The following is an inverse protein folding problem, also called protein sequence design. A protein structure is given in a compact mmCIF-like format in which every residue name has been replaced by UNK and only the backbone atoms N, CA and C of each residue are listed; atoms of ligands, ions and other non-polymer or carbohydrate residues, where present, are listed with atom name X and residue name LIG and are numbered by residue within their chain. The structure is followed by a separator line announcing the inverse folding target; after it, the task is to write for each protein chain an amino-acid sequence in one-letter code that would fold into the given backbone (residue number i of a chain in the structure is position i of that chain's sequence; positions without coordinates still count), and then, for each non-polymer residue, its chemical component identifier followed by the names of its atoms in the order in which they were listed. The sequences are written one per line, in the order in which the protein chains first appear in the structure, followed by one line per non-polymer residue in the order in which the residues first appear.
data_IF_279414713979
#
_entry.id   IF_279414713979
#
_cell.length_a   1.000
_cell.length_b   1.000
_cell.length_c   1.000
_cell.angle_alpha   90.00
_cell.angle_beta   90.00
_cell.angle_gamma   90.00
#
_symmetry.space_group_name_H-M   'P 1'
#
loop_
_entity.id
_entity.type
_entity.pdbx_description
1 polymer ?
#
# COMPACT_ATOMS: atom_id res chain seq x y z
N UNK A 1 24.42 6.16 -36.03
CA UNK A 1 24.48 4.54 -36.43
C UNK A 1 24.44 3.97 -34.44
N UNK A 2 25.70 4.01 -34.24
CA UNK A 2 25.11 3.53 -32.82
C UNK A 2 25.09 4.55 -32.09
N UNK A 3 24.85 5.84 -32.34
CA UNK A 3 23.96 6.96 -31.42
C UNK A 3 22.58 6.30 -31.00
N UNK A 4 22.15 5.47 -31.93
CA UNK A 4 20.66 5.17 -31.86
C UNK A 4 20.54 4.09 -31.21
N UNK A 5 21.34 3.07 -30.99
CA UNK A 5 21.52 2.08 -30.27
C UNK A 5 21.80 2.68 -28.88
N UNK A 6 22.64 3.42 -28.48
CA UNK A 6 22.71 4.09 -26.87
C UNK A 6 21.59 4.30 -27.07
N UNK A 7 21.01 5.37 -27.35
CA UNK A 7 19.53 5.55 -27.17
C UNK A 7 18.47 4.72 -26.49
N UNK A 8 18.45 4.04 -27.78
CA UNK A 8 17.20 3.35 -27.07
C UNK A 8 17.61 2.36 -25.69
N UNK A 9 18.70 1.88 -25.61
CA UNK A 9 19.35 1.64 -23.96
C UNK A 9 19.19 2.44 -23.07
N UNK A 10 18.92 3.45 -23.64
CA UNK A 10 18.10 4.57 -22.34
C UNK A 10 16.85 4.83 -22.08
N UNK A 11 16.37 3.92 -23.31
CA UNK A 11 14.93 4.69 -23.39
C UNK A 11 14.67 3.20 -22.01
N UNK A 12 15.43 2.02 -22.92
CA UNK A 12 14.67 0.82 -22.13
C UNK A 12 15.00 0.89 -20.30
N UNK A 13 15.87 1.52 -19.69
CA UNK A 13 16.77 1.51 -18.42
C UNK A 13 15.34 2.32 -18.23
N UNK A 14 15.12 3.19 -18.60
CA UNK A 14 14.08 4.34 -17.95
C UNK A 14 12.49 3.41 -17.46
N UNK A 15 12.48 2.66 -18.70
CA UNK A 15 11.05 1.82 -18.82
C UNK A 15 11.03 0.60 -17.54
N UNK A 16 12.44 0.17 -17.14
CA UNK A 16 12.41 -0.67 -16.56
C UNK A 16 11.92 -0.04 -14.59
N UNK A 17 12.21 0.98 -14.90
CA UNK A 17 11.43 1.58 -13.46
C UNK A 17 10.32 1.27 -13.14
N UNK A 18 9.50 1.48 -14.14
CA UNK A 18 7.98 1.57 -14.18
C UNK A 18 7.48 -0.17 -13.30
N UNK A 19 8.32 -0.92 -13.81
CA UNK A 19 8.17 -2.10 -13.42
C UNK A 19 8.18 -2.61 -12.08
N UNK A 20 8.99 -1.92 -11.25
CA UNK A 20 9.56 -1.91 -9.93
C UNK A 20 8.22 -1.80 -8.80
N UNK A 21 7.06 -1.10 -9.72
CA UNK A 21 6.13 -1.09 -8.91
C UNK A 21 5.72 -2.49 -8.35
N UNK A 22 5.62 -2.28 -6.89
CA UNK A 22 4.78 -3.96 -6.34
C UNK A 22 3.78 -4.07 -6.03
N UNK A 23 2.64 -4.79 -5.81
CA UNK A 23 1.59 -5.05 -5.41
C UNK A 23 1.73 -4.94 -4.35
N UNK A 24 0.32 -4.47 -3.58
CA UNK A 24 0.84 -4.02 -2.17
C UNK A 24 -0.37 -5.00 -1.60
N UNK A 25 0.54 -5.83 -0.91
CA UNK A 25 -0.21 -7.08 -0.29
C UNK A 25 -0.14 -7.15 1.01
N UNK A 26 -1.01 -7.16 1.77
CA UNK A 26 -0.68 -6.99 3.06
C UNK A 26 -1.43 -8.14 4.12
N UNK A 27 -0.51 -8.68 5.30
CA UNK A 27 -0.89 -9.17 6.16
C UNK A 27 -1.31 -8.84 7.34
N UNK A 28 -2.71 -9.61 8.15
CA UNK A 28 -2.96 -8.80 8.99
C UNK A 28 -2.55 -10.11 10.11
N UNK A 29 -1.93 -9.77 10.84
CA UNK A 29 -1.30 -10.17 12.31
C UNK A 29 -1.92 -10.34 13.17
N UNK A 30 -1.46 -11.43 14.05
CA UNK A 30 -2.51 -11.72 15.32
C UNK A 30 -1.84 -11.16 16.53
N UNK A 31 -0.58 -10.70 16.19
CA UNK A 31 0.17 -9.78 17.84
C UNK A 31 0.43 -8.82 16.54
N UNK A 32 0.79 -7.57 18.06
CA UNK A 32 1.33 -6.08 17.33
C UNK A 32 2.83 -6.39 17.39
N UNK A 33 3.36 -7.40 17.98
CA UNK A 33 4.83 -7.65 17.82
C UNK A 33 5.04 -8.26 16.61
N UNK A 34 4.18 -8.99 15.82
CA UNK A 34 4.76 -9.36 14.31
C UNK A 34 4.39 -7.99 13.38
N UNK A 35 3.64 -7.13 13.82
CA UNK A 35 3.63 -6.00 12.95
C UNK A 35 4.20 -5.58 12.80
N UNK A 36 4.51 -4.68 11.14
CA UNK A 36 5.05 -3.35 10.45
C UNK A 36 4.46 -2.31 10.84
N UNK A 37 3.34 -2.00 11.27
CA UNK A 37 2.14 -1.13 11.17
C UNK A 37 1.07 -1.33 12.16
N UNK A 38 0.49 -0.35 12.79
CA UNK A 38 -0.65 -0.44 13.78
C UNK A 38 -1.65 0.26 13.21
N UNK A 39 -2.41 -0.31 12.89
CA UNK A 39 -3.83 0.01 11.97
C UNK A 39 -5.22 0.57 13.03
N UNK A 40 -5.53 1.55 12.89
CA UNK A 40 -6.67 2.09 13.50
C UNK A 40 -7.59 1.85 12.24
N UNK A 41 -8.95 1.23 12.37
CA UNK A 41 -10.35 1.74 10.77
C UNK A 41 -11.01 2.55 11.78
N UNK A 42 -11.00 3.56 10.95
CA UNK A 42 -12.10 5.07 11.29
C UNK A 42 -13.44 4.57 10.96
N UNK A 43 -14.42 5.69 11.57
CA UNK A 43 -15.73 5.57 10.85
C UNK A 43 -16.34 6.37 10.25
N UNK A 44 -15.28 6.95 9.84
CA UNK A 44 -15.29 8.51 8.90
C UNK A 44 -14.23 8.75 7.79
N UNK A 45 -13.93 8.79 6.68
CA UNK A 45 -12.86 8.93 6.07
C UNK A 45 -12.37 10.24 6.74
N UNK A 46 -13.20 11.47 7.05
CA UNK A 46 -12.46 12.40 7.48
C UNK A 46 -12.09 12.07 8.80
N UNK A 47 -11.43 11.05 9.36
CA UNK A 47 -10.81 10.97 10.61
C UNK A 47 -9.33 10.10 9.72
N UNK A 48 -9.41 9.53 9.25
CA UNK A 48 -8.44 8.49 8.21
C UNK A 48 -7.48 9.29 7.52
N UNK A 49 -6.63 8.59 7.99
CA UNK A 49 -4.89 9.45 7.17
C UNK A 49 -4.99 8.61 5.26
N UNK A 50 -5.59 7.49 5.16
CA UNK A 50 -5.55 6.61 4.46
C UNK A 50 -6.98 6.33 3.95
N UNK A 51 -7.72 6.59 2.72
CA UNK A 51 -8.61 5.55 2.50
C UNK A 51 -8.23 4.21 1.87
N UNK A 52 -8.87 3.27 1.92
CA UNK A 52 -8.07 1.77 1.58
C UNK A 52 -9.20 0.93 0.75
N UNK A 53 -9.27 0.79 -0.21
CA UNK A 53 -9.89 -0.35 -0.70
C UNK A 53 -9.33 -1.75 -0.89
N UNK A 54 -10.00 -2.84 -0.28
CA UNK A 54 -9.53 -3.68 -0.68
C UNK A 54 -9.46 -4.55 -1.63
N UNK A 55 -8.63 -5.25 -2.44
CA UNK A 55 -8.77 -5.15 -3.87
C UNK A 55 -8.84 -7.02 -3.85
N UNK A 56 -9.82 -7.33 -5.02
CA UNK A 56 -9.60 -8.93 -5.61
C UNK A 56 -8.64 -9.70 -5.55
N UNK A 57 -8.02 -8.87 -6.60
CA UNK A 57 -7.17 -9.19 -6.90
C UNK A 57 -5.23 -8.47 -6.17
N UNK A 58 -4.38 -9.32 -6.28
CA UNK A 58 -2.98 -8.87 -6.24
C UNK A 58 -3.05 -8.10 -7.33
N UNK A 59 -2.88 -7.94 -8.76
CA UNK A 59 -2.78 -7.18 -9.89
C UNK A 59 -3.39 -5.71 -9.87
N UNK A 60 -4.47 -5.27 -9.12
CA UNK A 60 -5.05 -4.26 -8.91
C UNK A 60 -4.54 -3.45 -7.78
N UNK A 61 -4.05 -4.40 -6.92
CA UNK A 61 -3.14 -3.58 -5.67
C UNK A 61 -1.20 -2.62 -6.21
N UNK A 62 -1.68 -2.01 -6.95
CA UNK A 62 -0.18 -1.50 -7.41
C UNK A 62 0.06 -0.18 -6.40
N UNK A 63 1.21 0.15 -6.19
CA UNK A 63 1.46 1.42 -5.89
C UNK A 63 1.38 1.54 -4.51
N UNK A 64 1.74 2.18 -3.70
CA UNK A 64 0.54 2.73 -2.12
C UNK A 64 0.12 3.98 -2.30
N UNK A 65 -1.25 3.56 -2.88
CA UNK A 65 -1.89 4.36 -2.95
C UNK A 65 -3.66 3.92 -2.25
N UNK A 66 -3.21 2.69 -1.50
CA UNK A 66 -4.54 2.42 -0.74
C UNK A 66 -5.09 1.42 -1.03
N UNK A 67 -4.86 0.80 -1.94
CA UNK A 67 -5.43 -0.48 -2.83
C UNK A 67 -4.76 -1.36 -2.42
N UNK A 68 -5.06 -2.40 -1.52
CA UNK A 68 -4.43 -3.32 -0.70
C UNK A 68 -5.34 -4.32 -0.94
N UNK A 69 -4.53 -5.75 -1.22
CA UNK A 69 -4.51 -7.12 -1.67
C UNK A 69 -4.33 -7.80 0.15
N UNK A 70 -5.43 -8.12 0.45
CA UNK A 70 -4.93 -9.30 1.87
C UNK A 70 -4.32 -10.45 1.34
N UNK A 71 -3.54 -11.07 1.80
CA UNK A 71 -2.64 -12.27 1.57
C UNK A 71 -2.93 -13.24 2.93
N UNK A 72 -2.95 -14.32 2.86
CA UNK A 72 -2.86 -15.11 4.10
C UNK A 72 -1.96 -15.68 4.62
N UNK A 73 -0.85 -15.01 4.53
CA UNK A 73 0.51 -15.59 4.43
C UNK A 73 1.13 -14.62 4.44
N UNK A 74 2.34 -14.32 6.16
CA UNK A 74 2.99 -13.25 6.42
C UNK A 74 4.32 -13.02 5.74
N UNK A 75 4.40 -14.37 4.43
CA UNK A 75 5.94 -14.52 4.03
C UNK A 75 5.46 -14.15 2.83
N UNK A 76 4.23 -14.12 2.21
CA UNK A 76 3.99 -13.24 0.43
C UNK A 76 3.17 -11.68 1.34
N UNK A 77 3.51 -11.14 2.18
CA UNK A 77 3.22 -9.53 2.32
C UNK A 77 4.39 -8.93 2.24
N UNK A 78 4.06 -7.72 1.66
CA UNK A 78 4.86 -6.56 1.55
C UNK A 78 4.67 -5.93 2.79
N UNK A 79 3.61 -5.76 4.02
CA UNK A 79 3.29 -4.98 5.18
C UNK A 79 2.65 -5.58 5.99
N UNK A 80 3.30 -6.11 6.92
CA UNK A 80 2.22 -6.73 8.10
C UNK A 80 1.99 -5.91 9.33
N UNK A 81 0.13 -5.79 9.34
CA UNK A 81 0.17 -4.71 10.18
C UNK A 81 -1.02 -5.51 11.13
N UNK A 82 -1.23 -4.47 12.14
CA UNK A 82 -2.08 -5.39 13.03
C UNK A 82 -3.39 -4.21 13.55
N UNK A 83 -4.26 -4.67 13.90
CA UNK A 83 -5.53 -3.84 13.43
C UNK A 83 -6.16 -3.50 15.31
N UNK A 84 -5.73 -2.01 15.91
CA UNK A 84 -5.78 -1.86 16.99
C UNK A 84 -7.18 -1.66 17.37
N UNK A 85 -7.54 -1.40 18.86
CA UNK A 85 -9.09 -1.21 19.10
C UNK A 85 -9.55 0.79 19.30
N UNK A 86 -8.35 0.86 19.83
CA UNK A 86 -8.07 2.82 19.40
C UNK A 86 -6.91 3.45 18.90
N UNK A 87 -7.34 4.47 18.34
CA UNK A 87 -6.61 5.35 17.24
C UNK A 87 -5.72 5.92 18.24
N UNK A 88 -5.53 5.92 19.20
CA UNK A 88 -4.41 6.75 19.81
C UNK A 88 -2.98 5.68 19.73
N UNK A 89 -3.60 4.61 19.73
CA UNK A 89 -2.56 2.79 19.53
C UNK A 89 -2.19 2.73 18.07
N UNK A 90 -2.56 3.06 17.44
CA UNK A 90 -2.42 3.03 15.80
C UNK A 90 -1.19 4.06 15.28
N UNK A 91 -0.45 3.36 14.47
CA UNK A 91 0.53 4.36 13.77
C UNK A 91 0.07 4.67 12.86
N UNK A 92 -1.32 4.42 12.04
CA UNK A 92 -2.13 4.69 10.41
C UNK A 92 -3.15 4.25 11.09
N UNK A 93 -4.14 5.66 10.64
CA UNK A 93 -6.01 5.48 10.93
C UNK A 93 -6.26 5.24 9.43
N UNK A 94 -6.77 4.39 9.05
CA UNK A 94 -7.66 4.18 7.71
C UNK A 94 -9.15 4.20 7.66
N UNK A 95 -9.45 4.18 6.31
CA UNK A 95 -11.25 3.77 6.57
C UNK A 95 -11.52 3.22 4.83
N UNK A 96 -11.71 2.31 5.30
CA UNK A 96 -12.60 1.33 4.05
C UNK A 96 -13.31 1.90 2.88
N UNK A 97 -13.04 2.30 1.48
CA UNK A 97 -13.69 2.56 0.93
C UNK A 97 -14.53 1.33 -0.29
N UNK A 98 -15.76 1.14 -0.82
CA UNK A 98 -15.97 0.90 -1.87
C UNK A 98 -15.52 0.73 -3.17
N UNK A 99 -15.07 1.51 -3.18
CA UNK A 99 -14.53 2.15 -5.01
C UNK A 99 -12.99 1.93 -4.95
N UNK A 100 -12.41 1.86 -5.76
CA UNK A 100 -10.62 2.08 -5.61
C UNK A 100 -10.68 3.60 -6.44
N UNK A 101 -11.64 3.95 -6.99
CA UNK A 101 -11.55 5.51 -7.35
C UNK A 101 -11.43 6.16 -6.01
N UNK A 102 -12.29 5.78 -4.97
CA UNK A 102 -11.97 6.88 -3.95
C UNK A 102 -10.95 6.24 -2.51
N UNK A 103 -10.12 5.37 -3.24
CA UNK A 103 -8.92 5.12 -2.15
C UNK A 103 -7.79 6.51 -2.07
N UNK A 104 -6.67 6.46 -1.45
CA UNK A 104 -6.31 7.30 -1.42
C UNK A 104 -5.57 8.05 -0.30
N UNK A 105 -4.26 8.57 -0.07
CA UNK A 105 -3.84 9.13 0.99
C UNK A 105 -4.79 10.64 1.05
N UNK A 106 -5.32 10.47 2.82
CA UNK A 106 -5.58 12.30 3.03
C UNK A 106 -4.68 12.90 2.87
N UNK A 107 -3.33 12.23 4.01
CA UNK A 107 -2.53 13.42 4.17
C UNK A 107 -0.95 12.49 3.43
N UNK A 108 -0.06 12.89 3.68
CA UNK A 108 1.26 12.44 2.88
C UNK A 108 2.17 12.38 4.11
N UNK A 109 2.06 12.61 5.27
CA UNK A 109 2.67 12.74 6.47
C UNK A 109 3.33 11.41 6.91
N UNK A 110 2.32 10.40 6.45
CA UNK A 110 2.13 8.86 6.86
C UNK A 110 2.85 7.71 5.79
N UNK A 111 2.67 8.66 4.53
CA UNK A 111 2.73 7.29 3.62
C UNK A 111 3.89 6.86 3.20
N UNK A 112 4.82 6.93 4.08
CA UNK A 112 6.20 6.69 3.85
C UNK A 112 5.75 4.94 4.99
N UNK A 113 4.97 5.06 6.06
CA UNK A 113 5.01 4.14 6.71
C UNK A 113 4.57 2.77 5.78
N UNK A 114 3.73 2.91 4.58
CA UNK A 114 3.25 1.57 3.61
C UNK A 114 4.46 1.20 2.28
N UNK A 115 5.23 1.66 2.20
CA UNK A 115 6.29 1.72 1.36
C UNK A 115 7.27 0.05 1.43
#
# INVERSE_FOLDING_TARGET
MKKLFTFLLIVSAVFFLKQNVAAQKVYSCDSKYDADVKVYVADSKYDADLCVYKCSSQYDAEGNEGLWFFVDSKYDAKKKIYFVDSKYDADLIIYFVDSKYDAGWRTNSKKQLMY
#
